data_IF_812390172066
#
_entry.id   IF_812390172066
#
_cell.length_a   1.000
_cell.length_b   1.000
_cell.length_c   1.000
_cell.angle_alpha   90.00
_cell.angle_beta   90.00
_cell.angle_gamma   90.00
#
_symmetry.space_group_name_H-M   'P 1'
#
loop_
_entity.id
_entity.type
_entity.pdbx_description
1 polymer ?
#
# COMPACT_ATOMS: atom_id res chain seq x y z
N UNK A 1 4.07 -13.01 -0.32
CA UNK A 1 5.25 -12.33 -1.14
C UNK A 1 4.75 -11.15 -1.80
N UNK A 2 5.35 -10.13 -1.83
CA UNK A 2 4.76 -8.67 -2.83
C UNK A 2 4.31 -8.72 -4.26
N UNK A 3 3.24 -8.44 -4.72
CA UNK A 3 2.66 -8.67 -6.03
C UNK A 3 1.75 -8.22 -6.52
N UNK A 4 1.99 -7.73 -8.04
CA UNK A 4 0.67 -7.33 -8.31
C UNK A 4 -0.62 -8.43 -8.23
N UNK A 5 -1.85 -7.48 -7.69
CA UNK A 5 -2.90 -9.07 -7.08
C UNK A 5 -3.75 -9.03 -8.43
N UNK A 6 -3.26 -7.81 -9.29
CA UNK A 6 -5.07 -8.11 -10.98
C UNK A 6 -6.07 -7.94 -10.53
N UNK A 7 -6.78 -8.86 -11.08
CA UNK A 7 -7.97 -9.06 -11.11
C UNK A 7 -8.83 -9.24 -9.75
N UNK A 8 -7.70 -10.39 -8.47
CA UNK A 8 -8.40 -11.13 -7.05
C UNK A 8 -9.60 -9.93 -6.33
N UNK A 9 -10.19 -9.94 -5.50
CA UNK A 9 -10.84 -8.93 -4.84
C UNK A 9 -9.73 -8.78 -3.65
N UNK A 10 -9.46 -7.15 -3.44
CA UNK A 10 -8.21 -7.11 -2.55
C UNK A 10 -9.11 -5.98 -1.53
N UNK A 11 -8.40 -5.69 -0.25
CA UNK A 11 -8.56 -4.47 0.92
C UNK A 11 -7.54 -3.60 1.13
N UNK A 12 -7.58 -2.94 0.88
CA UNK A 12 -6.68 -1.80 1.16
C UNK A 12 -6.35 -1.27 2.56
N UNK A 13 -5.15 -1.76 3.60
CA UNK A 13 -4.88 -1.73 4.71
C UNK A 13 -3.98 -0.85 5.33
N UNK A 14 -4.06 0.66 4.31
CA UNK A 14 -3.43 1.78 4.96
C UNK A 14 -3.03 2.57 6.47
N UNK A 15 -1.65 1.99 6.99
CA UNK A 15 -0.68 2.25 8.22
C UNK A 15 -0.07 3.04 7.91
N UNK A 16 -0.71 4.52 8.91
CA UNK A 16 -0.07 6.27 9.30
C UNK A 16 0.71 5.54 10.50
N UNK A 17 0.40 4.61 11.33
CA UNK A 17 0.68 4.39 12.58
C UNK A 17 2.04 3.32 12.81
N UNK A 18 2.16 2.55 12.10
CA UNK A 18 3.27 1.95 11.66
C UNK A 18 3.34 0.55 12.27
N UNK A 19 2.10 0.35 13.09
CA UNK A 19 1.91 -0.77 13.88
C UNK A 19 0.71 -1.35 13.64
N UNK A 20 -0.43 -1.34 12.69
CA UNK A 20 -1.44 -1.50 12.69
C UNK A 20 -1.45 -2.98 11.72
N UNK A 21 -0.40 -2.71 10.95
CA UNK A 21 -0.19 -3.90 10.00
C UNK A 21 -0.31 -6.02 10.82
N UNK A 22 0.19 -5.59 12.13
CA UNK A 22 -0.21 -7.26 12.33
C UNK A 22 -1.59 -7.43 12.85
N UNK A 23 -2.16 -6.74 12.80
CA UNK A 23 -3.93 -6.11 13.32
C UNK A 23 -4.72 -6.75 11.65
N UNK A 24 -4.19 -6.10 11.09
CA UNK A 24 -4.68 -6.07 9.75
C UNK A 24 -4.32 -7.63 8.73
N UNK A 25 -3.31 -7.99 9.05
CA UNK A 25 -3.01 -9.39 9.05
C UNK A 25 -3.89 -10.89 9.47
N UNK A 26 -4.10 -10.42 11.20
CA UNK A 26 -5.29 -10.97 11.85
C UNK A 26 -6.43 -10.68 11.29
N UNK A 27 -7.24 -9.44 10.85
CA UNK A 27 -8.83 -9.40 9.78
C UNK A 27 -8.85 -10.21 8.47
N UNK A 28 -7.73 -10.24 8.07
CA UNK A 28 -7.72 -10.37 6.16
C UNK A 28 -7.75 -12.30 6.82
N UNK A 29 -7.37 -12.72 7.74
CA UNK A 29 -7.20 -14.69 7.34
C UNK A 29 -8.54 -15.18 7.93
N UNK A 30 -8.48 -15.64 6.46
CA UNK A 30 -10.01 -16.76 6.86
C UNK A 30 -10.73 -15.70 5.71
N UNK A 31 -10.39 -14.47 5.29
CA UNK A 31 -11.38 -13.89 4.01
C UNK A 31 -10.74 -14.15 2.64
N UNK A 32 -11.86 -13.78 2.00
CA UNK A 32 -11.13 -14.04 0.22
C UNK A 32 -10.31 -12.64 -0.13
N UNK A 33 -10.20 -11.85 0.51
CA UNK A 33 -9.50 -10.66 0.14
C UNK A 33 -8.29 -10.75 -0.03
N UNK A 34 -7.34 -10.56 -0.76
CA UNK A 34 -5.99 -10.19 -1.20
C UNK A 34 -5.38 -8.94 -0.56
N UNK A 35 -4.63 -8.86 0.39
CA UNK A 35 -4.37 -7.54 1.72
C UNK A 35 -3.52 -6.51 0.62
N UNK A 36 -3.53 -5.10 0.53
CA UNK A 36 -2.21 -5.01 0.19
C UNK A 36 -2.36 -3.70 1.59
N UNK A 37 -1.16 -4.30 2.03
CA UNK A 37 -0.45 -3.61 2.94
C UNK A 37 0.47 -2.89 3.28
N UNK A 38 0.63 -2.30 2.24
CA UNK A 38 1.82 -1.33 1.98
C UNK A 38 0.68 0.14 1.41
N UNK A 39 0.32 1.09 1.86
CA UNK A 39 -0.84 1.75 1.37
C UNK A 39 -0.93 2.86 1.92
N UNK A 40 -0.55 4.31 1.48
CA UNK A 40 -0.32 5.32 1.34
C UNK A 40 0.30 6.23 0.32
N UNK A 41 -0.67 7.78 0.49
CA UNK A 41 -0.83 8.45 -0.44
C UNK A 41 0.32 9.30 0.10
N UNK A 42 1.35 10.35 -1.32
CA UNK A 42 1.87 11.57 -1.26
C UNK A 42 1.55 12.29 -0.22
N UNK A 43 0.49 12.90 0.58
CA UNK A 43 -0.06 13.42 1.48
C UNK A 43 0.15 13.45 2.75
N UNK A 44 -0.32 11.81 3.03
CA UNK A 44 -0.02 11.58 3.79
C UNK A 44 1.32 11.14 4.35
N UNK A 45 2.08 10.80 3.56
CA UNK A 45 4.19 10.42 3.62
C UNK A 45 4.25 12.02 4.20
N UNK A 46 4.41 12.44 3.21
CA UNK A 46 4.44 14.05 3.76
C UNK A 46 4.62 14.99 5.07
N UNK A 47 2.92 14.17 5.22
CA UNK A 47 2.52 14.94 7.00
C UNK A 47 2.90 14.10 8.05
N UNK A 48 3.48 12.76 7.64
CA UNK A 48 4.20 12.13 8.82
C UNK A 48 5.52 11.77 8.85
N UNK A 49 5.89 12.50 7.97
CA UNK A 49 7.99 12.50 7.82
C UNK A 49 7.99 10.98 7.32
N UNK A 50 7.40 10.59 6.53
CA UNK A 50 8.00 8.81 6.16
C UNK A 50 8.33 8.79 4.36
N UNK A 51 9.20 7.85 4.13
CA UNK A 51 9.40 7.71 2.94
C UNK A 51 8.80 6.40 2.33
N UNK A 52 8.88 6.22 1.45
CA UNK A 52 7.98 5.54 0.37
C UNK A 52 8.04 3.97 1.15
N UNK A 53 9.63 3.91 0.96
CA UNK A 53 10.39 2.82 1.34
C UNK A 53 9.92 2.21 2.77
N UNK A 54 10.17 3.32 3.58
CA UNK A 54 9.94 3.20 4.91
C UNK A 54 8.13 2.42 5.07
N UNK A 55 7.21 2.92 4.18
CA UNK A 55 6.18 2.13 4.14
C UNK A 55 5.88 0.61 4.02
N UNK A 56 6.91 0.12 2.62
CA UNK A 56 7.42 -0.99 2.01
C UNK A 56 7.71 -2.21 3.26
N UNK A 57 8.99 -1.16 3.79
CA UNK A 57 9.56 -2.13 4.58
C UNK A 57 9.10 -2.53 6.03
N UNK A 58 7.95 -1.51 6.80
CA UNK A 58 6.96 -1.82 7.66
C UNK A 58 6.47 -2.52 7.69
N UNK A 59 5.51 -3.04 6.11
CA UNK A 59 4.38 -3.97 5.84
C UNK A 59 4.95 -5.08 5.90
N UNK A 60 6.13 -5.07 5.01
CA UNK A 60 7.34 -6.64 5.38
C UNK A 60 7.92 -7.02 6.46
N UNK A 61 7.63 -6.00 7.25
CA UNK A 61 8.22 -6.97 8.89
C UNK A 61 7.24 -7.49 9.29
N UNK A 62 6.35 -6.65 9.42
CA UNK A 62 4.93 -7.12 9.78
C UNK A 62 4.60 -9.16 8.97
N UNK A 63 5.03 -8.89 7.88
CA UNK A 63 4.33 -9.94 7.38
C UNK A 63 5.25 -10.88 7.19
N UNK A 64 6.79 -10.65 7.38
CA UNK A 64 7.51 -11.64 7.52
C UNK A 64 7.61 -12.19 8.61
N UNK A 65 7.44 -11.41 9.91
CA UNK A 65 6.97 -12.02 11.40
C UNK A 65 5.54 -12.71 11.28
N UNK A 66 5.06 -12.68 10.69
CA UNK A 66 3.59 -13.18 10.85
C UNK A 66 3.87 -14.59 10.02
N UNK A 67 4.91 -14.92 9.48
CA UNK A 67 5.30 -15.72 8.67
C UNK A 67 3.90 -16.60 7.43
N UNK A 68 3.86 -15.49 6.90
CA UNK A 68 2.89 -15.06 6.17
C UNK A 68 3.25 -15.15 4.33
N UNK A 69 2.81 -16.61 3.90
CA UNK A 69 3.58 -16.84 2.47
C UNK A 69 2.57 -16.34 1.28
N UNK A 70 1.15 -16.09 1.69
CA UNK A 70 0.29 -15.53 0.47
C UNK A 70 1.22 -13.90 -0.03
N UNK A 71 0.19 -13.85 -1.35
CA UNK A 71 0.59 -12.60 -1.37
C UNK A 71 0.04 -11.57 -0.80
N UNK A 72 0.65 -10.39 -1.28
CA UNK A 72 0.17 -9.16 -0.69
C UNK A 72 0.54 -7.92 -1.43
N UNK A 73 0.00 -7.12 -1.73
CA UNK A 73 0.23 -5.62 -2.38
C UNK A 73 0.59 -4.64 -1.79
N UNK A 74 0.88 -3.13 -2.83
CA UNK A 74 1.44 -2.08 -2.37
C UNK A 74 0.69 -1.13 -2.97
N UNK A 75 0.46 0.09 -2.63
CA UNK A 75 -0.40 0.98 -3.53
C UNK A 75 -0.14 2.30 -3.29
N UNK A 76 0.53 2.77 -4.32
CA UNK A 76 0.69 4.01 -4.50
C UNK A 76 -0.53 4.92 -4.57
N UNK A 77 -1.08 5.50 -3.43
CA UNK A 77 -2.44 6.47 -3.31
C UNK A 77 -3.11 7.67 -3.71
N UNK A 78 -3.82 7.82 -3.66
CA UNK A 78 -3.91 9.68 -4.73
C UNK A 78 -2.82 10.19 -5.38
N UNK A 79 -2.47 9.36 -6.53
CA UNK A 79 -1.30 9.69 -7.50
C UNK A 79 -1.73 10.89 -8.27
N UNK A 80 -1.65 12.37 -7.94
CA UNK A 80 -2.29 13.45 -8.92
C UNK A 80 -0.97 13.53 -10.23
N UNK A 81 0.21 13.88 -10.20
CA UNK A 81 1.10 14.09 -10.69
C UNK A 81 2.22 12.50 -11.40
N UNK A 82 2.58 12.70 -12.49
CA UNK A 82 3.44 12.03 -13.06
C UNK A 82 5.07 12.00 -12.40
N UNK A 83 5.23 12.68 -11.97
CA UNK A 83 6.36 13.42 -11.32
C UNK A 83 6.88 12.24 -9.99
N UNK A 84 5.39 12.24 -9.47
CA UNK A 84 5.44 11.52 -7.95
C UNK A 84 5.32 10.00 -8.51
N UNK A 85 5.66 9.21 -9.44
CA UNK A 85 5.31 7.86 -9.88
C UNK A 85 6.87 7.26 -9.93
N UNK A 86 7.92 7.90 -9.88
CA UNK A 86 9.04 7.15 -10.12
C UNK A 86 9.65 7.14 -9.05
N UNK A 87 9.18 7.24 -7.57
CA UNK A 87 9.47 6.55 -6.51
C UNK A 87 8.90 5.53 -5.63
N UNK A 88 8.12 5.57 -6.26
CA UNK A 88 6.57 4.57 -5.87
C UNK A 88 7.42 2.99 -6.90
N UNK A 89 7.41 3.36 -8.25
CA UNK A 89 8.16 2.21 -9.35
C UNK A 89 9.41 1.93 -8.48
N UNK A 90 10.48 2.99 -8.18
CA UNK A 90 11.39 2.81 -7.75
C UNK A 90 11.69 1.48 -6.23
N UNK A 91 10.59 2.01 -5.44
CA UNK A 91 10.16 0.88 -4.18
C UNK A 91 9.84 0.05 -4.58
N UNK A 92 9.18 -0.36 -5.56
CA UNK A 92 8.50 -2.00 -5.45
C UNK A 92 6.68 -1.81 -5.79
N UNK A 93 6.04 -0.47 -5.91
CA UNK A 93 4.85 -0.81 -5.62
C UNK A 93 4.42 -1.19 -6.67
N UNK A 94 3.16 -2.14 -6.38
CA UNK A 94 1.83 -2.71 -7.31
C UNK A 94 0.77 -2.18 -7.78
N UNK A 95 0.58 -1.29 -7.62
CA UNK A 95 -1.13 -0.76 -7.37
C UNK A 95 -0.52 0.61 -7.40
N UNK A 96 -1.32 0.98 -8.27
CA UNK A 96 -1.44 2.82 -8.60
C UNK A 96 -2.67 3.24 -8.83
N UNK A 97 -2.56 4.10 -7.85
CA UNK A 97 -4.20 4.80 -7.93
C UNK A 97 -4.26 6.27 -8.48
N UNK A 98 -4.20 6.61 -9.24
CA UNK A 98 -4.53 7.94 -10.36
C UNK A 98 -6.04 8.51 -10.10
N UNK A 99 -5.41 10.20 -9.11
CA UNK A 99 -6.34 10.95 -8.98
C UNK A 99 -6.49 12.17 -10.47
N UNK A 100 -7.95 11.95 -11.00
CA UNK A 100 -8.10 12.55 -12.10
C UNK A 100 -8.79 13.74 -11.46
N UNK A 101 -9.14 14.00 -10.02
CA UNK A 101 -9.76 14.44 -9.39
C UNK A 101 -9.70 16.54 -9.67
N UNK A 102 -8.23 16.78 -10.14
CA UNK A 102 -8.37 18.35 -10.42
C UNK A 102 -8.33 18.72 -11.91
N UNK A 103 -8.86 17.33 -13.23
CA UNK A 103 -9.37 17.87 -14.20
C UNK A 103 -10.81 17.19 -14.06
N UNK A 104 -11.78 17.18 -13.47
CA UNK A 104 -13.11 16.72 -12.95
C UNK A 104 -13.92 18.28 -13.35
N UNK A 105 -14.78 19.03 -14.09
CA UNK A 105 -15.60 19.76 -14.57
C UNK A 105 -16.86 19.37 -13.52
N UNK A 106 -17.27 19.89 -12.49
CA UNK A 106 -17.81 19.81 -11.48
C UNK A 106 -19.35 20.42 -11.64
#
# INVERSE_FOLDING_TARGET
MLTPLGIRPSFGFGDRLRLATPGHIAAVKGTRFSPVFAQQSVRENARIGRTLQQVINDARRAVDAAGLDSPWGADADHLKTVDDLAGFVDAGYTLFTVDPGDHVDN
#
